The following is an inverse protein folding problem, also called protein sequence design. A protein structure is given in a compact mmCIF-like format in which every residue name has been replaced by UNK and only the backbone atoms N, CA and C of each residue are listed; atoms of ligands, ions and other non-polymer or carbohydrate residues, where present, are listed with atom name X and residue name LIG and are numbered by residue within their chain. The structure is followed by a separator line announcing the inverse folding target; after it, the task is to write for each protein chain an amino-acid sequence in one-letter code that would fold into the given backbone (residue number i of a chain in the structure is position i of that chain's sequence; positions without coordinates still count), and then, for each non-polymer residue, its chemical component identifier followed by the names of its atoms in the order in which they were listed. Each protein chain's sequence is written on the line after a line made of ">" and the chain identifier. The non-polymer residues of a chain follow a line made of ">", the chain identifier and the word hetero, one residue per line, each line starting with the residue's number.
data_IF_061895905854
#
_entry.id   IF_061895905854
#
_cell.length_a   1.000
_cell.length_b   1.000
_cell.length_c   1.000
_cell.angle_alpha   90.00
_cell.angle_beta   90.00
_cell.angle_gamma   90.00
#
_symmetry.space_group_name_H-M   'P 1'
#
loop_
_entity.id
_entity.type
_entity.pdbx_description
1 polymer ?
#
# COMPACT_ATOMS: atom_id res chain seq x y z
N UNK A 1 -29.14 44.00 2.36
CA UNK A 1 -28.93 43.10 2.04
C UNK A 1 -28.16 41.68 1.12
N UNK A 2 -27.27 40.96 2.19
CA UNK A 2 -26.05 40.43 2.08
C UNK A 2 -26.82 39.11 1.16
N UNK A 3 -26.31 39.11 -0.05
CA UNK A 3 -25.93 38.08 -0.93
C UNK A 3 -24.60 37.67 -1.56
N UNK A 4 -23.92 36.95 -0.52
CA UNK A 4 -23.21 35.88 -1.50
C UNK A 4 -23.20 34.58 -0.46
N UNK A 5 -23.78 33.71 -0.85
CA UNK A 5 -24.32 32.16 -0.23
C UNK A 5 -22.69 31.83 -1.66
N UNK A 6 -21.53 32.11 -1.25
CA UNK A 6 -20.63 31.11 -2.29
C UNK A 6 -20.83 30.09 -1.96
N UNK A 7 -21.02 28.70 -2.51
CA UNK A 7 -20.85 27.16 -2.81
C UNK A 7 -19.22 27.29 -2.73
N UNK A 8 -19.04 26.77 -1.05
CA UNK A 8 -17.51 26.39 -1.16
C UNK A 8 -17.36 25.33 -1.00
N UNK A 9 -17.80 24.56 -2.08
CA UNK A 9 -17.42 23.08 -2.48
C UNK A 9 -16.27 22.65 -2.74
N UNK A 10 -15.01 23.48 -3.26
CA UNK A 10 -13.85 23.06 -2.88
C UNK A 10 -12.61 23.45 -1.98
N UNK A 11 -11.91 22.18 -1.95
CA UNK A 11 -10.34 22.47 -1.37
C UNK A 11 -9.84 23.39 -1.48
N UNK A 12 -9.55 24.20 0.45
CA UNK A 12 -8.74 25.65 0.07
C UNK A 12 -6.90 25.50 -0.69
N UNK A 13 -6.63 26.38 -0.76
CA UNK A 13 -4.90 26.18 -0.80
C UNK A 13 -4.33 25.86 0.30
N UNK A 14 -5.19 26.18 1.37
CA UNK A 14 -4.34 25.35 2.98
C UNK A 14 -4.83 23.98 2.91
N UNK A 15 -5.84 23.32 2.23
CA UNK A 15 -5.84 21.85 2.21
C UNK A 15 -5.14 21.04 1.41
N UNK A 16 -4.52 21.87 0.48
CA UNK A 16 -3.64 21.40 -0.77
C UNK A 16 -2.12 21.12 0.02
N UNK A 17 -1.67 22.54 0.74
CA UNK A 17 -0.66 22.63 1.34
C UNK A 17 -0.40 21.43 2.57
N UNK A 18 -1.81 20.93 2.82
CA UNK A 18 -1.55 20.16 4.51
C UNK A 18 -1.13 18.96 3.56
N UNK A 19 -1.77 18.47 2.56
CA UNK A 19 -1.31 17.26 1.22
C UNK A 19 0.03 17.30 1.62
N UNK A 20 0.62 18.30 0.62
CA UNK A 20 1.87 18.58 0.45
C UNK A 20 3.08 18.35 1.08
N UNK A 21 2.23 18.93 2.57
CA UNK A 21 3.41 18.54 3.84
C UNK A 21 3.88 17.42 4.23
N UNK A 22 2.28 16.26 4.34
CA UNK A 22 2.48 15.37 5.00
C UNK A 22 3.66 14.35 3.92
N UNK A 23 3.19 14.66 2.38
CA UNK A 23 3.81 13.84 0.99
C UNK A 23 5.28 14.59 1.61
N UNK A 24 5.98 15.46 1.60
CA UNK A 24 7.41 16.22 1.63
C UNK A 24 8.09 15.92 3.34
N UNK A 25 7.26 15.37 4.37
CA UNK A 25 7.85 15.28 5.89
C UNK A 25 7.79 13.75 5.91
N UNK A 26 7.59 13.05 5.31
CA UNK A 26 7.36 11.37 4.96
C UNK A 26 8.29 10.78 4.12
N UNK A 27 8.77 11.47 2.97
CA UNK A 27 9.43 11.32 1.74
C UNK A 27 10.52 10.38 2.00
N UNK A 28 11.40 10.65 3.16
CA UNK A 28 12.57 9.98 3.32
C UNK A 28 12.16 9.17 4.46
N UNK A 29 11.03 8.82 5.11
CA UNK A 29 10.93 7.86 5.93
C UNK A 29 10.64 6.17 4.77
N UNK A 30 9.86 6.85 4.26
CA UNK A 30 8.99 5.60 3.59
C UNK A 30 9.22 4.66 2.35
N UNK A 31 10.56 5.68 1.82
CA UNK A 31 11.49 5.28 0.43
C UNK A 31 11.19 5.53 -0.21
N UNK A 32 9.71 6.35 -0.71
CA UNK A 32 9.11 6.82 -1.78
C UNK A 32 8.27 7.83 -1.65
N UNK A 33 7.84 8.54 -2.59
CA UNK A 33 7.15 10.18 -2.49
C UNK A 33 5.85 9.03 -2.36
N UNK A 34 5.10 9.26 -1.58
CA UNK A 34 3.32 8.42 -2.04
C UNK A 34 2.47 10.32 -2.10
N UNK A 35 1.69 10.16 -2.54
CA UNK A 35 0.96 10.61 -2.71
C UNK A 35 -0.44 10.46 -1.93
N UNK A 36 -1.79 11.19 -1.17
CA UNK A 36 -2.53 10.46 -0.32
C UNK A 36 -3.47 9.75 -1.00
N UNK A 37 -4.01 10.16 -2.16
CA UNK A 37 -4.34 9.06 -3.40
C UNK A 37 -3.86 7.95 -3.71
N UNK A 38 -2.52 7.85 -3.68
CA UNK A 38 -1.49 6.55 -4.11
C UNK A 38 -1.89 5.71 -2.74
N UNK A 39 -1.49 6.85 -1.50
CA UNK A 39 -1.69 5.71 -0.39
C UNK A 39 -2.89 4.70 -0.19
N UNK A 40 -4.02 5.59 -0.64
CA UNK A 40 -5.41 5.17 -0.23
C UNK A 40 -5.69 4.16 -1.26
N UNK A 41 -5.10 4.41 -2.34
CA UNK A 41 -5.34 3.27 -3.83
C UNK A 41 -4.37 2.11 -3.39
N UNK A 42 -3.42 2.30 -2.77
CA UNK A 42 -2.41 1.28 -2.30
C UNK A 42 -2.60 0.06 -1.19
N UNK A 43 -3.46 0.78 -0.30
CA UNK A 43 -4.20 0.30 0.95
C UNK A 43 -5.87 -0.51 0.35
N UNK A 44 -6.28 0.15 -0.64
CA UNK A 44 -7.47 -0.51 -1.31
C UNK A 44 -6.97 -1.91 -1.81
N UNK A 45 -5.89 -2.19 -2.58
CA UNK A 45 -5.30 -3.37 -3.35
C UNK A 45 -4.67 -4.18 -2.59
N UNK A 46 -4.07 -3.37 -1.30
CA UNK A 46 -3.62 -4.85 -0.61
C UNK A 46 -5.25 -5.55 0.22
N UNK A 47 -5.92 -5.02 0.64
CA UNK A 47 -7.26 -5.54 1.39
C UNK A 47 -7.76 -5.59 0.54
N UNK A 48 -8.01 -5.87 -1.19
CA UNK A 48 -8.37 -6.74 -1.97
C UNK A 48 -7.66 -7.83 -2.16
N UNK A 49 -6.42 -8.12 -2.57
CA UNK A 49 -5.87 -8.54 -2.46
C UNK A 49 -5.25 -10.17 -0.72
N UNK A 50 -5.69 -9.44 -0.08
CA UNK A 50 -6.18 -10.29 1.24
C UNK A 50 -7.70 -11.03 0.95
N UNK A 51 -8.52 -10.08 0.93
CA UNK A 51 -10.14 -10.55 0.59
C UNK A 51 -9.91 -11.92 -0.25
N UNK A 52 -9.05 -11.73 -1.28
CA UNK A 52 -9.18 -12.94 -2.74
C UNK A 52 -8.53 -13.78 -1.98
N UNK A 53 -7.33 -13.80 -0.97
CA UNK A 53 -6.76 -15.11 -0.26
C UNK A 53 -5.46 -14.54 -0.46
N UNK A 54 -4.33 -14.69 0.77
CA UNK A 54 -3.41 -13.94 0.68
C UNK A 54 -1.79 -14.89 -0.10
N UNK A 55 -1.44 -14.80 -0.87
CA UNK A 55 -0.17 -15.80 -1.74
C UNK A 55 0.64 -16.06 -0.84
N UNK A 56 0.73 -17.44 -0.12
CA UNK A 56 1.94 -17.66 0.49
C UNK A 56 2.98 -17.69 0.29
N UNK A 57 3.19 -17.69 -0.90
CA UNK A 57 4.84 -17.30 -1.55
C UNK A 57 5.15 -16.34 -0.65
N UNK A 58 4.52 -14.66 -0.26
CA UNK A 58 4.92 -13.91 0.12
C UNK A 58 4.72 -13.71 1.56
N UNK A 59 4.76 -15.07 2.06
CA UNK A 59 4.04 -14.94 3.55
C UNK A 59 4.97 -14.22 4.65
N UNK A 60 6.22 -13.73 4.54
CA UNK A 60 7.13 -13.62 5.15
C UNK A 60 6.76 -12.04 5.02
N UNK A 61 6.88 -11.61 3.65
CA UNK A 61 6.88 -10.03 3.05
C UNK A 61 5.28 -9.64 3.76
N UNK A 62 4.43 -10.20 4.39
CA UNK A 62 3.25 -9.59 4.70
C UNK A 62 3.06 -8.49 5.07
N UNK A 63 4.04 -7.88 6.48
CA UNK A 63 3.99 -6.96 6.83
C UNK A 63 4.58 -5.30 6.04
N UNK A 64 5.05 -6.30 5.16
CA UNK A 64 5.70 -4.94 4.27
C UNK A 64 4.95 -4.22 3.22
N UNK A 65 3.70 -4.94 2.78
CA UNK A 65 2.38 -4.70 2.17
C UNK A 65 1.75 -3.36 2.61
N UNK A 66 1.76 -3.04 4.03
CA UNK A 66 1.41 -2.40 5.49
C UNK A 66 1.86 -0.87 5.35
N UNK A 67 2.97 -0.42 4.61
CA UNK A 67 3.60 0.36 4.10
C UNK A 67 2.81 1.86 3.90
N UNK A 68 1.92 1.33 2.80
CA UNK A 68 0.51 2.24 2.28
C UNK A 68 -0.03 2.87 3.47
N UNK A 69 -0.46 1.78 4.40
CA UNK A 69 -1.37 2.07 5.88
C UNK A 69 -0.74 3.10 6.73
N UNK A 70 0.67 2.04 6.97
CA UNK A 70 1.05 3.28 8.06
C UNK A 70 1.61 5.21 7.76
N UNK A 71 1.68 4.83 5.80
CA UNK A 71 1.82 6.16 5.86
C UNK A 71 0.68 7.21 5.68
N UNK A 72 -0.55 6.14 5.67
CA UNK A 72 -1.27 6.95 6.09
C UNK A 72 -1.69 7.28 7.36
N UNK A 73 -1.48 6.93 8.16
CA UNK A 73 -1.38 6.93 9.61
C UNK A 73 -0.37 8.05 9.87
N UNK A 74 -0.04 8.32 9.72
CA UNK A 74 1.04 9.34 9.82
C UNK A 74 0.99 10.36 9.15
N UNK A 75 0.55 10.39 7.81
CA UNK A 75 -0.26 11.39 6.95
C UNK A 75 -1.38 12.01 7.28
N UNK A 76 -2.02 11.51 7.98
CA UNK A 76 -3.36 11.80 8.78
C UNK A 76 -3.26 13.14 9.93
N UNK A 77 -2.58 12.97 10.64
CA UNK A 77 -2.39 13.42 11.71
C UNK A 77 -1.82 15.61 11.18
N UNK A 78 -1.05 15.39 9.75
CA UNK A 78 -0.84 16.34 9.08
C UNK A 78 -1.50 17.55 8.06
N UNK A 79 -3.10 16.47 7.81
CA UNK A 79 -4.00 16.67 6.98
C UNK A 79 -5.01 17.81 8.14
N UNK A 80 -5.51 18.56 7.11
CA UNK A 80 -6.70 19.35 7.58
C UNK A 80 -7.91 18.96 7.92
N UNK A 81 -9.03 19.37 8.88
CA UNK A 81 -9.83 18.64 8.89
C UNK A 81 -10.96 18.47 8.09
N UNK A 82 -10.66 19.67 6.99
CA UNK A 82 -11.25 19.20 5.88
C UNK A 82 -11.43 18.13 5.12
N UNK A 83 -9.79 17.88 4.84
CA UNK A 83 -9.04 16.79 3.97
C UNK A 83 -9.69 15.84 4.98
N UNK A 84 -9.19 15.79 6.02
CA UNK A 84 -9.57 14.35 6.83
C UNK A 84 -11.13 14.12 6.95
N UNK A 85 -12.13 14.78 7.30
CA UNK A 85 -13.60 14.55 6.86
C UNK A 85 -13.66 14.35 5.29
N UNK A 86 -13.37 14.78 4.01
CA UNK A 86 -13.62 13.98 2.80
C UNK A 86 -13.00 12.98 2.67
N UNK A 87 -11.68 12.32 3.48
CA UNK A 87 -11.39 10.73 3.02
C UNK A 87 -11.54 9.74 4.02
N UNK A 88 -11.82 10.23 5.46
CA UNK A 88 -12.18 9.09 6.22
C UNK A 88 -13.17 8.54 5.86
N UNK A 89 -14.44 8.45 4.94
CA UNK A 89 -14.95 7.28 5.07
C UNK A 89 -14.44 6.28 3.89
N UNK A 90 -13.60 6.34 2.95
CA UNK A 90 -12.95 5.91 2.05
C UNK A 90 -11.97 4.86 2.74
N UNK A 91 -11.22 5.68 3.84
CA UNK A 91 -10.62 5.11 4.44
C UNK A 91 -10.80 3.76 5.70
N UNK A 92 -12.17 4.29 6.24
CA UNK A 92 -12.95 3.46 7.12
C UNK A 92 -13.40 2.29 6.10
N UNK A 93 -14.08 2.59 5.29
CA UNK A 93 -14.57 0.94 4.39
C UNK A 93 -13.31 0.27 4.50
N UNK A 94 -12.14 0.76 3.60
CA UNK A 94 -11.28 -0.24 3.59
C UNK A 94 -10.58 -0.79 4.99
N UNK A 95 -10.58 -0.17 6.27
CA UNK A 95 -10.04 -0.42 6.81
C UNK A 95 -11.33 -1.68 7.37
N UNK A 96 -12.56 -1.48 7.56
CA UNK A 96 -13.42 -2.66 7.51
C UNK A 96 -13.63 -3.29 7.07
N UNK A 97 -13.01 -3.65 5.38
CA UNK A 97 -12.99 -4.88 4.65
C UNK A 97 -11.77 -5.51 5.41
N UNK A 98 -11.05 -4.65 5.56
CA UNK A 98 -9.70 -5.91 6.29
C UNK A 98 -9.52 -6.03 7.69
N UNK A 99 -10.89 -5.73 8.44
CA UNK A 99 -11.02 -5.98 9.81
C UNK A 99 -11.76 -7.51 9.35
N UNK A 100 -12.55 -7.78 8.35
CA UNK A 100 -13.91 -8.60 7.96
C UNK A 100 -12.95 -9.85 7.29
N UNK A 101 -11.80 -9.39 6.79
CA UNK A 101 -10.74 -10.31 6.14
C UNK A 101 -9.42 -10.94 6.65
N UNK A 102 -9.12 -10.41 7.99
CA UNK A 102 -8.13 -10.86 8.41
C UNK A 102 -8.84 -11.42 9.93
N UNK A 103 -8.01 -12.04 11.09
CA UNK A 103 -8.14 -12.26 12.48
C UNK A 103 -6.89 -11.67 13.22
N UNK A 104 -7.10 -11.69 14.40
CA UNK A 104 -6.61 -11.08 15.50
C UNK A 104 -5.43 -11.83 15.47
N UNK A 105 -3.80 -11.73 15.65
CA UNK A 105 -2.81 -12.74 15.85
C UNK A 105 -3.00 -12.66 17.08
N UNK A 106 -2.38 -14.18 18.16
CA UNK A 106 -2.03 -14.21 19.17
C UNK A 106 -1.13 -13.25 19.51
N UNK A 107 -1.16 -12.68 20.40
CA UNK A 107 -0.58 -11.95 21.25
C UNK A 107 0.63 -13.11 22.04
N UNK A 108 1.87 -13.19 21.66
CA UNK A 108 2.87 -13.56 22.23
C UNK A 108 3.09 -12.99 23.34
N UNK A 109 2.43 -13.15 25.14
CA UNK A 109 3.01 -11.88 26.18
C UNK A 109 4.59 -11.29 25.93
N UNK A 110 5.12 -11.11 25.41
CA UNK A 110 6.96 -10.85 25.16
C UNK A 110 7.17 -9.71 23.87
N UNK A 111 6.10 -9.81 22.89
CA UNK A 111 6.72 -8.70 22.10
C UNK A 111 5.89 -7.16 22.48
N UNK A 112 6.70 -6.52 22.91
CA UNK A 112 6.09 -5.05 22.83
C UNK A 112 5.11 -4.79 21.70
N UNK A 113 4.01 -4.33 21.97
CA UNK A 113 2.94 -3.75 20.98
C UNK A 113 3.85 -2.64 20.11
N UNK A 114 4.49 -2.96 19.47
CA UNK A 114 5.86 -2.63 18.46
C UNK A 114 5.26 -1.51 17.94
N UNK A 115 3.48 -1.26 17.69
CA UNK A 115 3.45 0.57 17.17
C UNK A 115 1.99 0.64 17.62
N UNK A 116 2.16 1.18 18.87
CA UNK A 116 0.65 2.19 19.27
C UNK A 116 0.09 2.86 18.29
N UNK A 117 -0.98 2.29 18.14
CA UNK A 117 -1.93 3.04 16.98
C UNK A 117 -2.15 2.79 15.71
N UNK A 118 -1.30 1.48 15.58
CA UNK A 118 -1.06 0.76 14.55
C UNK A 118 -1.80 -1.07 14.50
N UNK A 119 -3.31 -1.00 14.59
CA UNK A 119 -3.67 -2.20 15.38
C UNK A 119 -3.71 -3.51 14.03
N UNK A 120 -3.74 -2.69 12.67
CA UNK A 120 -3.46 -3.67 11.40
C UNK A 120 -2.24 -4.98 11.33
N UNK A 121 -1.62 -4.57 12.02
CA UNK A 121 0.02 -5.66 12.18
C UNK A 121 -0.09 -6.13 13.20
N UNK A 122 -1.33 -6.30 13.73
CA UNK A 122 -1.53 -7.25 15.01
C UNK A 122 -2.93 -8.36 14.27
N UNK A 123 -2.65 -7.99 13.08
CA UNK A 123 -3.67 -9.29 12.26
C UNK A 123 -3.20 -9.82 10.93
N UNK A 124 -3.81 -10.95 11.22
CA UNK A 124 -3.31 -12.16 9.56
C UNK A 124 -4.68 -12.15 8.96
N UNK A 125 -4.20 -12.57 7.60
CA UNK A 125 -5.27 -13.07 6.68
C UNK A 125 -6.34 -14.40 7.21
N UNK A 126 -7.81 -14.05 6.83
CA UNK A 126 -8.49 -15.67 6.93
C UNK A 126 -8.45 -16.75 5.66
N UNK A 127 -8.11 -16.04 5.03
CA UNK A 127 -7.73 -17.03 3.92
C UNK A 127 -6.35 -16.63 2.83
N UNK A 128 -5.59 -17.96 2.91
CA UNK A 128 -4.30 -17.73 2.27
C UNK A 128 -4.91 -18.90 0.99
N UNK A 129 -4.06 -18.44 -0.13
CA UNK A 129 -3.76 -19.05 -1.81
C UNK A 129 -1.92 -19.33 -1.83
N UNK A 130 -1.94 -21.11 -2.29
CA UNK A 130 -0.88 -21.31 -2.93
C UNK A 130 -0.88 -22.66 -1.90
N UNK A 131 0.12 -23.32 -2.48
CA UNK A 131 0.25 -24.82 -1.65
C UNK A 131 0.04 -25.46 -0.55
N UNK A 132 -0.83 -26.36 0.16
CA UNK A 132 -1.19 -26.84 1.39
C UNK A 132 0.19 -27.01 1.84
N UNK A 133 0.34 -26.38 3.14
CA UNK A 133 1.43 -26.89 3.68
C UNK A 133 2.81 -26.66 4.06
N UNK A 134 2.76 -25.40 3.30
CA UNK A 134 3.92 -24.45 3.46
C UNK A 134 3.90 -24.13 5.17
N UNK A 135 4.94 -23.52 5.60
CA UNK A 135 4.84 -23.41 6.78
C UNK A 135 4.27 -21.85 6.99
N UNK A 136 3.59 -21.53 7.59
CA UNK A 136 2.88 -20.31 8.38
C UNK A 136 3.28 -19.71 9.54
N UNK A 137 3.81 -18.81 10.08
CA UNK A 137 3.75 -17.88 11.11
C UNK A 137 3.34 -19.04 12.38
N UNK A 138 3.78 -18.67 13.14
CA UNK A 138 2.62 -19.42 14.09
C UNK A 138 2.14 -18.46 15.10
N UNK A 139 1.82 -17.13 15.29
CA UNK A 139 0.98 -16.37 15.09
C UNK A 139 -0.58 -16.29 14.62
N UNK A 140 0.07 -16.98 13.54
CA UNK A 140 -0.84 -17.16 12.56
C UNK A 140 -2.40 -18.10 13.24
N UNK A 141 -2.38 -18.01 14.21
CA UNK A 141 -3.88 -18.71 14.75
C UNK A 141 -5.11 -18.43 16.21
N UNK A 142 -6.00 -19.70 14.73
CA UNK A 142 -6.00 -20.27 14.30
C UNK A 142 -5.37 -20.17 12.25
N UNK A 143 -4.92 -22.16 12.23
CA UNK A 143 -4.89 -21.55 10.80
C UNK A 143 -5.44 -20.66 9.71
N UNK A 144 -5.30 -20.65 9.12
CA UNK A 144 -6.01 -19.93 7.35
C UNK A 144 -6.37 -20.79 6.98
N UNK A 145 -8.12 -20.31 5.97
CA UNK A 145 -8.84 -21.60 5.23
C UNK A 145 -7.38 -20.96 4.07
N UNK A 146 -6.99 -22.45 3.44
CA UNK A 146 -6.34 -22.56 1.90
C UNK A 146 -7.68 -22.61 0.98
N UNK A 147 -7.62 -21.60 0.04
CA UNK A 147 -8.77 -21.71 -1.00
C UNK A 147 -8.68 -22.38 -2.27
N UNK A 148 -7.20 -23.13 -2.45
CA UNK A 148 -6.65 -23.74 -3.72
C UNK A 148 -7.73 -23.79 -4.31
N UNK A 149 -7.91 -23.88 -5.84
CA UNK A 149 -8.82 -24.55 -7.16
C UNK A 149 -9.35 -23.27 -7.61
N UNK A 150 -9.67 -21.91 -7.79
CA UNK A 150 -10.13 -21.61 -9.30
C UNK A 150 -8.92 -21.04 -9.65
N UNK A 151 -8.67 -21.58 -10.79
CA UNK A 151 -7.62 -20.86 -11.34
C UNK A 151 -8.24 -19.71 -12.45
N UNK A 152 -8.54 -18.62 -11.92
CA UNK A 152 -8.97 -17.54 -13.34
C UNK A 152 -7.36 -17.50 -13.90
N UNK A 153 -6.60 -17.32 -15.10
CA UNK A 153 -5.60 -17.71 -16.02
C UNK A 153 -5.43 -15.80 -15.29
N UNK A 154 -4.44 -16.10 -14.79
CA UNK A 154 -3.41 -14.55 -14.63
C UNK A 154 -3.85 -13.96 -16.17
N UNK A 155 -4.69 -12.71 -15.67
CA UNK A 155 -4.50 -11.28 -16.64
C UNK A 155 -3.24 -10.78 -16.89
N UNK A 156 -2.39 -11.12 -17.82
CA UNK A 156 -1.82 -10.78 -18.88
C UNK A 156 -1.91 -9.40 -18.66
N UNK A 157 -0.81 -8.57 -17.83
CA UNK A 157 -1.11 -7.03 -18.01
C UNK A 157 -0.55 -6.87 -19.49
N UNK A 158 -0.90 -6.95 -20.52
CA UNK A 158 -0.66 -6.29 -21.78
C UNK A 158 -0.94 -4.83 -21.43
N UNK A 159 0.49 -4.00 -22.01
CA UNK A 159 0.79 -3.03 -22.64
C UNK A 159 2.47 -3.25 -23.54
N UNK A 160 1.91 -4.22 -24.32
CA UNK A 160 1.95 -2.91 -25.89
C UNK A 160 3.34 -2.63 -26.25
N UNK A 161 4.18 -3.41 -27.45
CA UNK A 161 5.09 -2.86 -28.28
C UNK A 161 4.72 -1.54 -28.60
N UNK A 162 5.68 -1.45 -29.85
CA UNK A 162 6.34 -0.96 -31.31
C UNK A 162 7.28 0.32 -30.91
N UNK A 163 8.30 0.93 -31.59
CA UNK A 163 8.84 -0.19 -32.60
C UNK A 163 10.35 0.49 -33.06
N UNK A 164 11.32 -0.11 -33.33
CA UNK A 164 12.13 0.33 -34.28
C UNK A 164 13.35 -0.76 -34.89
N UNK A 165 13.04 -1.24 -36.51
CA UNK A 165 14.06 -2.23 -36.88
C UNK A 165 15.05 -1.33 -37.44
N UNK A 166 16.55 -1.76 -37.15
CA UNK A 166 17.65 -1.79 -37.59
C UNK A 166 18.00 -0.37 -38.97
N UNK A 167 19.08 0.14 -38.57
CA UNK A 167 20.27 -0.20 -39.40
C UNK A 167 21.24 0.97 -39.13
N UNK A 168 22.66 0.54 -39.14
CA UNK A 168 23.61 1.02 -38.04
C UNK A 168 24.36 2.40 -38.67
N UNK A 169 24.98 3.21 -38.21
CA UNK A 169 26.41 3.34 -38.68
C UNK A 169 27.55 3.96 -36.95
N UNK A 170 29.09 4.00 -37.17
CA UNK A 170 29.70 4.23 -36.10
C UNK A 170 29.93 5.29 -35.45
N UNK A 171 31.01 5.00 -34.68
CA UNK A 171 31.90 5.63 -33.64
C UNK A 171 32.60 4.76 -32.95
N UNK A 172 33.48 4.04 -33.43
CA UNK A 172 34.89 3.39 -32.65
C UNK A 172 35.05 5.07 -32.22
N UNK A 173 35.70 4.86 -30.79
CA UNK A 173 37.02 5.83 -30.28
C UNK A 173 37.20 5.89 -28.89
N UNK A 174 37.64 4.93 -28.01
CA UNK A 174 38.75 5.73 -27.30
C UNK A 174 39.59 4.56 -26.51
N UNK A 175 40.55 4.53 -27.41
CA UNK A 175 42.27 4.19 -27.15
C UNK A 175 42.54 4.52 -25.13
N UNK A 176 43.06 3.12 -25.11
CA UNK A 176 44.05 2.91 -24.31
C UNK A 176 44.47 3.82 -23.23
N UNK A 177 44.88 2.75 -22.09
CA UNK A 177 45.70 3.53 -21.21
C UNK A 177 47.15 4.04 -20.69
N UNK A 178 47.57 4.82 -19.65
CA UNK A 178 48.78 4.98 -19.19
C UNK A 178 49.68 5.59 -20.14
N UNK A 179 50.93 6.13 -19.35
CA UNK A 179 51.00 7.27 -18.44
C UNK A 179 51.47 8.33 -18.38
N UNK A 180 52.21 9.05 -17.66
CA UNK A 180 53.31 10.04 -17.17
C UNK A 180 53.33 10.38 -15.74
#
# INVERSE_FOLDING_TARGET
>A
MESNAVNDSGLTEDDYASVLTAVQSLAGKYGAVWTLNEALSGWRLVVIGIEDGFDTSWIWEYHDEFVCRDWLHEAWALLTPRVQQLRLPTLNEWDLRFIAATLPMRTTSAAPSTTEGRWWHNRYPRRVAGEPGEDLPSQWSPEPINIEGDQTPAVQQRSTATTATDDGQGCLSKTAGRPV
#
